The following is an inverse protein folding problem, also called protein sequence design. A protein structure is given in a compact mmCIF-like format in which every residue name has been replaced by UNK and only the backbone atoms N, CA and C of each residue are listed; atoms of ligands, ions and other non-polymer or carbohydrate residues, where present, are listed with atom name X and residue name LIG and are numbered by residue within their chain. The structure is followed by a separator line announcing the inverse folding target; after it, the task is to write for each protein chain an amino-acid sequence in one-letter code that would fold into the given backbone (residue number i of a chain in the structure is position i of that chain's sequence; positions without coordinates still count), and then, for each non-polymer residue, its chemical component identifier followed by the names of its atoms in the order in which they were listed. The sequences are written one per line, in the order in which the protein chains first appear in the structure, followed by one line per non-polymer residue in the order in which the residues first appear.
data_IF_649724831417
#
_entry.id   IF_649724831417
#
_cell.length_a   1.000
_cell.length_b   1.000
_cell.length_c   1.000
_cell.angle_alpha   90.00
_cell.angle_beta   90.00
_cell.angle_gamma   90.00
#
_symmetry.space_group_name_H-M   'P 1'
#
loop_
_entity.id
_entity.type
_entity.pdbx_description
1 polymer ?
#
# COMPACT_ATOMS: atom_id res chain seq x y z
N UNK A 1 -69.69 48.23 -7.08
CA UNK A 1 -69.74 47.40 -8.19
C UNK A 1 -68.24 46.55 -8.19
N UNK A 2 -68.00 45.37 -7.73
CA UNK A 2 -67.84 43.73 -8.14
C UNK A 2 -66.66 44.02 -8.98
N UNK A 3 -65.32 43.15 -8.81
CA UNK A 3 -65.31 41.98 -8.22
C UNK A 3 -64.09 41.83 -7.24
N UNK A 4 -64.76 40.66 -6.51
CA UNK A 4 -62.68 40.01 -5.96
C UNK A 4 -62.94 38.79 -6.44
N UNK A 5 -62.14 38.12 -6.10
CA UNK A 5 -61.28 36.61 -6.68
C UNK A 5 -60.77 36.14 -7.53
N UNK A 6 -59.38 35.45 -7.42
CA UNK A 6 -59.30 34.08 -7.74
C UNK A 6 -58.47 33.31 -6.91
N UNK A 7 -57.94 32.27 -6.91
CA UNK A 7 -57.55 31.85 -5.85
C UNK A 7 -55.91 30.92 -6.03
N UNK A 8 -54.98 31.73 -4.93
CA UNK A 8 -54.37 30.63 -4.30
C UNK A 8 -54.07 29.10 -5.08
N UNK A 9 -52.75 28.54 -5.99
CA UNK A 9 -52.77 27.44 -5.65
C UNK A 9 -50.94 27.21 -5.58
N UNK A 10 -50.72 26.44 -4.43
CA UNK A 10 -49.61 25.50 -4.53
C UNK A 10 -48.69 25.30 -5.39
N UNK A 11 -47.30 25.40 -4.81
CA UNK A 11 -45.94 24.84 -6.07
C UNK A 11 -44.43 25.79 -4.83
N UNK A 12 -44.31 25.41 -3.94
CA UNK A 12 -42.82 25.54 -2.98
C UNK A 12 -41.98 24.33 -3.83
N UNK A 13 -41.15 24.62 -4.81
CA UNK A 13 -40.51 23.75 -4.63
C UNK A 13 -38.97 24.83 -4.65
N UNK A 14 -37.86 24.42 -4.00
CA UNK A 14 -37.13 25.38 -3.86
C UNK A 14 -35.95 25.08 -4.72
N UNK A 15 -35.58 25.68 -5.59
CA UNK A 15 -34.24 25.64 -6.32
C UNK A 15 -32.70 25.59 -5.90
N UNK A 16 -32.57 25.76 -4.65
CA UNK A 16 -32.12 25.87 -3.79
C UNK A 16 -31.61 24.53 -2.84
N UNK A 17 -32.46 23.50 -3.25
CA UNK A 17 -32.19 22.03 -2.84
C UNK A 17 -31.32 21.67 -4.15
N UNK A 18 -31.06 21.99 -5.39
CA UNK A 18 -29.99 21.39 -6.45
C UNK A 18 -29.01 22.20 -5.82
N UNK A 19 -28.60 22.76 -5.83
CA UNK A 19 -26.97 23.46 -5.05
C UNK A 19 -26.84 23.40 -3.78
N UNK A 20 -27.47 22.14 -3.05
CA UNK A 20 -27.08 21.41 -1.71
C UNK A 20 -26.04 20.44 -2.16
N UNK A 21 -24.31 20.31 -2.02
CA UNK A 21 -23.47 20.28 -2.28
C UNK A 21 -23.37 19.05 -0.89
N UNK A 22 -24.10 18.13 -1.39
CA UNK A 22 -24.08 16.75 -0.17
C UNK A 22 -23.11 16.29 -0.46
N UNK A 23 -21.50 16.80 0.92
CA UNK A 23 -20.76 15.23 0.65
C UNK A 23 -21.53 13.90 1.10
N UNK A 24 -21.42 12.97 0.05
CA UNK A 24 -21.81 11.72 0.18
C UNK A 24 -20.20 11.09 0.62
N UNK A 25 -20.42 10.62 1.20
CA UNK A 25 -18.89 9.90 2.05
C UNK A 25 -18.24 9.09 0.64
N UNK A 26 -18.40 9.02 -0.80
CA UNK A 26 -17.82 8.85 -1.79
C UNK A 26 -16.99 9.89 -1.93
N UNK A 27 -16.67 11.00 -2.07
CA UNK A 27 -16.06 12.12 -2.35
C UNK A 27 -15.14 12.22 -0.71
N UNK A 28 -14.94 11.62 0.50
CA UNK A 28 -14.41 12.18 0.99
C UNK A 28 -12.43 11.84 0.92
N UNK A 29 -12.29 12.99 0.58
CA UNK A 29 -10.77 13.15 -0.15
C UNK A 29 -10.19 12.86 2.00
N UNK A 30 -9.07 11.85 1.90
CA UNK A 30 -8.67 11.99 3.13
C UNK A 30 -7.79 12.20 3.25
N UNK A 31 -7.71 13.43 4.37
CA UNK A 31 -6.42 14.89 4.28
C UNK A 31 -5.12 13.80 5.21
N UNK A 32 -4.18 14.08 4.79
CA UNK A 32 -3.25 13.35 5.39
C UNK A 32 -2.45 14.47 6.63
N UNK A 33 -3.02 13.74 7.77
CA UNK A 33 -2.28 14.29 9.13
C UNK A 33 -0.96 14.51 9.35
N UNK A 34 -0.20 15.35 9.64
CA UNK A 34 1.42 14.98 10.38
C UNK A 34 1.02 14.30 11.81
N UNK A 35 1.16 13.36 12.18
CA UNK A 35 1.37 13.00 13.30
C UNK A 35 3.37 11.96 13.52
N UNK A 36 3.76 12.31 14.72
CA UNK A 36 4.99 11.79 14.98
C UNK A 36 4.97 10.10 15.42
N UNK A 37 5.55 9.51 14.96
CA UNK A 37 5.66 7.68 15.06
C UNK A 37 5.95 7.90 16.33
N UNK A 38 5.00 7.04 16.71
CA UNK A 38 4.77 6.78 18.46
C UNK A 38 5.94 5.96 19.15
N UNK A 39 7.33 6.07 19.48
CA UNK A 39 8.13 5.19 19.45
C UNK A 39 7.89 4.01 20.62
N UNK A 40 8.86 2.99 20.34
CA UNK A 40 9.21 1.97 21.06
C UNK A 40 8.20 0.55 20.88
N UNK A 41 8.74 -0.38 20.70
CA UNK A 41 8.19 -2.03 20.79
C UNK A 41 9.05 -3.01 19.82
N UNK A 42 9.44 -3.92 19.94
CA UNK A 42 10.11 -5.12 19.59
C UNK A 42 11.03 -4.96 18.81
N UNK A 43 12.62 -6.06 19.27
CA UNK A 43 13.52 -6.08 18.42
C UNK A 43 12.84 -7.09 17.29
N UNK A 44 12.49 -6.61 15.72
CA UNK A 44 12.38 -8.09 14.99
C UNK A 44 13.87 -8.17 15.01
N UNK A 45 14.03 -10.18 15.42
CA UNK A 45 14.96 -10.45 15.06
C UNK A 45 14.96 -10.72 12.90
N UNK A 46 15.99 -11.20 12.38
CA UNK A 46 15.84 -11.66 11.34
C UNK A 46 15.54 -12.95 11.14
N UNK A 47 13.71 -12.80 10.14
CA UNK A 47 12.88 -14.28 9.87
C UNK A 47 13.42 -15.14 9.24
N UNK A 48 14.97 -15.57 9.10
CA UNK A 48 15.67 -15.81 7.71
C UNK A 48 14.90 -17.25 7.75
N UNK A 49 14.61 -17.91 6.26
CA UNK A 49 14.02 -19.27 5.95
C UNK A 49 15.26 -20.10 5.58
N UNK A 50 15.77 -20.82 6.61
CA UNK A 50 16.96 -21.47 6.55
C UNK A 50 16.30 -23.07 5.88
N UNK A 51 16.60 -23.58 4.81
CA UNK A 51 15.79 -24.63 4.19
C UNK A 51 16.83 -25.84 3.48
N UNK A 52 16.78 -26.87 3.88
CA UNK A 52 17.64 -28.24 3.53
C UNK A 52 16.74 -29.02 2.21
N UNK A 53 17.53 -29.00 1.37
CA UNK A 53 16.92 -29.82 -0.25
C UNK A 53 17.24 -31.44 0.21
N UNK A 54 16.32 -32.05 0.81
CA UNK A 54 16.87 -33.39 0.73
C UNK A 54 17.36 -34.48 -0.15
N UNK A 55 16.86 -34.17 -1.29
CA UNK A 55 17.37 -34.63 -2.74
C UNK A 55 18.80 -34.63 -2.99
N UNK A 56 19.38 -33.48 -2.79
CA UNK A 56 20.91 -33.20 -3.28
C UNK A 56 21.86 -32.57 -1.64
N UNK A 57 21.26 -32.66 -0.99
CA UNK A 57 22.08 -32.45 0.38
C UNK A 57 22.65 -30.58 0.75
N UNK A 58 21.68 -29.81 -0.34
CA UNK A 58 22.14 -28.26 -0.61
C UNK A 58 21.40 -27.84 0.73
N UNK A 59 21.80 -26.99 1.35
CA UNK A 59 21.03 -25.52 2.41
C UNK A 59 21.34 -23.85 1.64
N UNK A 60 19.96 -23.93 1.82
CA UNK A 60 19.38 -22.79 1.00
C UNK A 60 18.90 -22.11 1.97
N UNK A 61 19.15 -20.34 1.67
CA UNK A 61 19.12 -19.33 3.06
C UNK A 61 18.84 -17.59 2.07
N UNK A 62 17.57 -17.28 2.88
CA UNK A 62 17.11 -15.97 2.02
C UNK A 62 17.09 -14.74 2.73
N UNK A 63 17.99 -13.87 2.79
CA UNK A 63 17.69 -12.33 3.62
C UNK A 63 17.67 -11.33 2.65
N UNK A 64 15.74 -11.19 3.06
CA UNK A 64 15.37 -9.61 2.54
C UNK A 64 16.40 -8.28 2.70
N UNK A 65 16.80 -7.72 1.34
CA UNK A 65 16.88 -6.27 2.06
C UNK A 65 16.09 -5.25 2.60
N UNK A 66 16.88 -4.75 3.55
CA UNK A 66 15.92 -3.41 4.51
C UNK A 66 15.78 -2.29 3.34
N UNK A 67 14.30 -2.01 2.52
CA UNK A 67 14.35 -0.63 1.91
C UNK A 67 13.52 -0.13 2.77
N UNK A 68 13.86 1.54 2.31
CA UNK A 68 12.60 2.42 2.64
C UNK A 68 11.26 2.63 1.41
N UNK A 69 10.62 2.23 1.79
CA UNK A 69 9.62 2.46 0.64
C UNK A 69 9.28 4.07 0.09
N UNK A 70 9.63 4.08 -1.10
CA UNK A 70 9.55 4.96 -1.83
C UNK A 70 7.89 6.34 -1.83
N UNK A 71 8.04 7.24 -2.69
CA UNK A 71 6.78 7.95 -3.18
C UNK A 71 6.19 6.97 -3.44
N UNK A 72 4.82 6.89 -3.17
CA UNK A 72 3.69 6.38 -3.67
C UNK A 72 3.85 4.72 -3.24
N UNK A 73 4.27 4.81 -2.39
CA UNK A 73 4.87 2.93 -1.73
C UNK A 73 5.36 1.96 -2.78
N UNK A 74 5.84 2.44 -3.68
CA UNK A 74 6.92 1.62 -4.41
C UNK A 74 8.04 1.44 -3.54
N UNK A 75 8.00 -0.29 -3.35
CA UNK A 75 9.31 -1.02 -2.89
C UNK A 75 9.84 -1.89 -3.77
N UNK A 76 11.21 -1.99 -4.45
CA UNK A 76 11.58 -3.33 -4.99
C UNK A 76 11.54 -4.48 -4.01
N UNK A 77 11.08 -5.83 -4.63
CA UNK A 77 11.48 -6.71 -3.13
C UNK A 77 12.83 -7.09 -3.80
N UNK A 78 13.92 -6.70 -2.74
CA UNK A 78 15.17 -7.22 -3.19
C UNK A 78 15.57 -8.29 -2.03
N UNK A 79 16.22 -9.68 -2.41
CA UNK A 79 16.53 -10.38 -1.31
C UNK A 79 18.06 -11.08 -1.98
N UNK A 80 18.81 -11.40 -0.93
CA UNK A 80 20.13 -11.93 -1.29
C UNK A 80 19.79 -13.33 -0.78
N UNK A 81 19.72 -14.59 -2.27
CA UNK A 81 19.59 -15.83 -1.52
C UNK A 81 21.18 -16.66 -1.45
N UNK A 82 21.20 -17.48 -0.87
CA UNK A 82 22.34 -18.43 -0.29
C UNK A 82 21.47 -19.92 -0.88
N UNK A 83 23.10 -20.76 -1.62
CA UNK A 83 22.79 -22.20 -1.61
C UNK A 83 24.15 -22.51 -2.03
N UNK A 84 24.41 -23.59 -0.79
CA UNK A 84 25.34 -24.05 -0.73
C UNK A 84 25.86 -25.07 -2.25
N UNK A 85 25.20 -25.52 -3.26
CA UNK A 85 25.84 -25.98 -4.17
C UNK A 85 25.81 -24.62 -5.59
N UNK A 86 25.57 -23.41 -5.37
CA UNK A 86 25.73 -22.86 -6.32
C UNK A 86 26.76 -22.27 -6.65
N UNK A 87 27.59 -21.69 -7.54
CA UNK A 87 28.89 -21.16 -8.29
C UNK A 87 29.14 -19.92 -7.06
N UNK A 88 30.35 -19.15 -8.47
CA UNK A 88 30.45 -17.98 -8.20
C UNK A 88 29.35 -16.82 -8.59
N UNK A 89 29.02 -15.72 -7.83
CA UNK A 89 28.53 -14.76 -8.03
C UNK A 89 28.87 -13.34 -7.65
N UNK A 90 28.57 -12.22 -8.30
CA UNK A 90 28.80 -10.98 -7.75
C UNK A 90 28.83 -10.50 -6.46
N UNK A 91 27.87 -11.42 -5.58
CA UNK A 91 28.30 -11.10 -4.13
C UNK A 91 28.62 -12.15 -3.60
N UNK A 92 29.59 -13.39 -4.30
CA UNK A 92 30.59 -13.98 -3.85
C UNK A 92 29.80 -15.49 -4.33
N UNK A 93 30.49 -16.44 -3.85
CA UNK A 93 30.01 -17.72 -4.20
C UNK A 93 29.02 -18.48 -2.97
N UNK A 94 28.11 -19.55 -3.92
CA UNK A 94 26.92 -20.00 -3.28
C UNK A 94 25.92 -18.28 -2.88
N UNK A 95 26.07 -16.97 -3.55
CA UNK A 95 25.12 -16.46 -3.11
C UNK A 95 24.68 -15.49 -4.56
N UNK A 96 23.13 -14.61 -4.90
CA UNK A 96 22.89 -14.57 -5.54
C UNK A 96 22.00 -13.20 -5.25
N UNK A 97 21.80 -12.43 -6.24
CA UNK A 97 21.08 -10.73 -5.91
C UNK A 97 19.73 -11.40 -6.42
N UNK A 98 18.51 -11.59 -5.70
CA UNK A 98 17.27 -11.48 -6.28
C UNK A 98 16.63 -10.14 -6.67
N UNK A 99 16.76 -9.71 -8.29
CA UNK A 99 16.55 -8.14 -8.70
C UNK A 99 15.21 -8.99 -9.81
N UNK A 100 13.96 -7.88 -9.29
CA UNK A 100 12.59 -8.11 -10.13
C UNK A 100 12.94 -7.59 -11.57
N UNK A 101 13.13 -8.04 -12.43
CA UNK A 101 13.32 -8.14 -14.24
C UNK A 101 11.87 -7.51 -14.66
N UNK A 102 11.73 -6.46 -14.91
CA UNK A 102 10.54 -6.13 -15.31
C UNK A 102 10.17 -6.77 -16.91
N UNK A 103 9.32 -7.08 -17.12
CA UNK A 103 8.93 -6.90 -18.60
C UNK A 103 8.03 -5.61 -18.97
#
# INVERSE_FOLDING_TARGET
MKQNEENIHHGNSPVYKLTEERATKSNAIDIPSISLPKGGGTIKGIDEKFEVNPSNGTASFSIPLPLSSNRNGFTPALSLSYNSGAGNGLPGIGWALDVPSGD
#
